data_IF_599108326463
#
_entry.id   IF_599108326463
#
_cell.length_a   1.000
_cell.length_b   1.000
_cell.length_c   1.000
_cell.angle_alpha   90.00
_cell.angle_beta   90.00
_cell.angle_gamma   90.00
#
_symmetry.space_group_name_H-M   'P 1'
#
loop_
_entity.id
_entity.type
_entity.pdbx_description
1 polymer ?
#
# COMPACT_ATOMS: atom_id res chain seq x y z
N UNK A 1 2.18 -10.81 -11.40
CA UNK A 1 2.76 -11.90 -11.02
C UNK A 1 4.76 -11.94 -10.91
N UNK A 2 5.08 -12.75 -10.34
CA UNK A 2 6.38 -13.29 -9.52
C UNK A 2 6.86 -13.45 -11.15
N UNK A 3 8.50 -13.62 -11.27
CA UNK A 3 9.59 -14.81 -12.26
C UNK A 3 10.09 -14.99 -11.02
N UNK A 4 10.02 -16.34 -10.87
CA UNK A 4 10.68 -16.63 -9.59
C UNK A 4 11.46 -18.05 -10.15
N UNK A 5 11.57 -18.43 -11.58
CA UNK A 5 12.42 -19.51 -12.34
C UNK A 5 13.92 -19.14 -12.02
N UNK A 6 14.52 -20.59 -11.50
CA UNK A 6 16.11 -19.77 -10.64
C UNK A 6 16.13 -19.20 -9.41
N UNK A 7 14.90 -18.58 -9.09
CA UNK A 7 15.31 -18.69 -7.45
C UNK A 7 15.73 -19.21 -6.33
N UNK A 8 16.89 -18.64 -5.92
CA UNK A 8 17.50 -19.43 -4.82
C UNK A 8 18.82 -20.15 -5.52
N UNK A 9 19.09 -20.45 -6.88
CA UNK A 9 20.19 -21.04 -7.34
C UNK A 9 21.63 -20.13 -7.32
N UNK A 10 23.01 -20.56 -6.82
CA UNK A 10 24.14 -19.91 -6.25
C UNK A 10 23.86 -19.22 -7.56
N UNK A 11 23.86 -18.99 -8.80
CA UNK A 11 24.02 -17.61 -9.93
C UNK A 11 23.33 -17.02 -9.39
N UNK A 12 21.90 -16.77 -8.98
CA UNK A 12 21.24 -16.24 -9.06
C UNK A 12 20.97 -15.22 -7.63
N UNK A 13 21.83 -15.52 -6.86
CA UNK A 13 22.00 -15.24 -4.76
C UNK A 13 23.43 -14.68 -5.15
N UNK A 14 24.18 -14.66 -6.24
CA UNK A 14 25.21 -13.86 -5.96
C UNK A 14 25.25 -12.82 -6.76
N UNK A 15 24.39 -12.26 -7.87
CA UNK A 15 24.02 -10.70 -8.15
C UNK A 15 23.16 -9.91 -6.69
N UNK A 16 23.29 -8.55 -6.84
CA UNK A 16 23.03 -8.22 -5.85
C UNK A 16 21.58 -7.91 -5.87
N UNK A 17 20.91 -8.39 -4.54
CA UNK A 17 19.37 -7.84 -4.54
C UNK A 17 18.79 -6.53 -4.39
N UNK A 18 18.13 -6.29 -5.34
CA UNK A 18 17.34 -4.66 -5.91
C UNK A 18 16.20 -4.61 -5.28
N UNK A 19 15.97 -3.59 -4.34
CA UNK A 19 14.19 -3.28 -4.31
C UNK A 19 13.99 -1.89 -4.45
N UNK A 20 13.23 -1.87 -5.61
CA UNK A 20 12.29 -1.30 -6.21
C UNK A 20 11.32 -0.55 -5.49
N UNK A 21 11.39 1.11 -5.60
CA UNK A 21 9.90 1.30 -4.71
C UNK A 21 10.03 3.03 -4.52
N UNK A 22 9.12 3.63 -4.05
CA UNK A 22 8.86 5.37 -4.33
C UNK A 22 8.63 5.34 -2.76
N UNK A 23 8.84 7.03 -2.67
CA UNK A 23 8.41 7.85 -1.25
C UNK A 23 7.13 7.42 -0.39
N UNK A 24 6.45 6.95 0.40
CA UNK A 24 5.03 6.66 0.82
C UNK A 24 4.24 5.89 0.55
N UNK A 25 5.07 4.96 -0.29
CA UNK A 25 4.18 3.59 -0.44
C UNK A 25 4.38 2.31 0.52
N UNK A 26 3.51 2.17 1.08
CA UNK A 26 3.32 1.64 2.67
C UNK A 26 3.81 -0.19 1.90
N UNK A 27 3.64 -0.63 1.02
CA UNK A 27 4.04 -2.04 0.18
C UNK A 27 5.24 -2.07 0.35
N UNK A 28 5.97 -1.18 -0.15
CA UNK A 28 7.49 -0.40 -0.50
C UNK A 28 8.41 -0.51 0.93
N UNK A 29 7.92 0.39 1.87
CA UNK A 29 8.63 0.13 3.11
C UNK A 29 7.90 -0.84 4.20
N UNK A 30 7.17 -1.72 4.00
CA UNK A 30 7.24 -3.02 4.24
C UNK A 30 8.04 -4.02 3.77
N UNK A 31 8.24 -3.97 2.65
CA UNK A 31 8.96 -4.64 1.91
C UNK A 31 10.31 -4.82 1.94
N UNK A 32 10.46 -3.36 2.31
CA UNK A 32 12.22 -2.97 2.87
C UNK A 32 12.75 -3.25 4.36
N UNK A 33 11.55 -3.32 4.91
CA UNK A 33 11.99 -3.44 6.42
C UNK A 33 11.71 -5.03 6.75
N UNK A 34 10.88 -6.04 5.58
CA UNK A 34 10.92 -7.48 6.22
C UNK A 34 12.62 -8.03 5.25
N UNK A 35 13.00 -7.37 4.45
CA UNK A 35 14.30 -7.89 3.98
C UNK A 35 15.39 -7.53 5.15
N UNK A 36 15.18 -6.38 5.66
CA UNK A 36 16.29 -5.90 6.75
C UNK A 36 16.27 -6.64 7.90
N UNK A 37 15.13 -7.18 8.23
CA UNK A 37 14.75 -7.80 9.39
C UNK A 37 15.32 -9.43 8.99
N UNK A 38 15.65 -9.73 7.95
CA UNK A 38 16.32 -10.85 7.76
C UNK A 38 17.74 -10.80 7.51
N UNK A 39 18.37 -9.43 8.17
CA UNK A 39 19.77 -9.36 7.86
C UNK A 39 20.40 -9.37 6.69
N UNK A 40 19.67 -9.24 4.99
CA UNK A 40 20.12 -9.47 3.73
C UNK A 40 20.07 -8.06 3.40
N UNK A 41 21.03 -7.91 2.64
CA UNK A 41 21.61 -6.53 2.36
C UNK A 41 21.24 -5.99 0.78
N UNK A 42 20.70 -5.15 0.19
CA UNK A 42 20.03 -4.69 -1.06
C UNK A 42 20.88 -3.12 -1.15
N UNK A 43 20.64 -3.21 -2.80
CA UNK A 43 20.36 -1.85 -2.95
C UNK A 43 19.18 -1.39 -3.48
N UNK A 44 18.80 -0.01 -2.78
CA UNK A 44 17.73 0.36 -2.71
C UNK A 44 17.81 1.42 -4.18
N UNK A 45 16.64 1.34 -5.15
CA UNK A 45 16.33 1.57 -6.00
C UNK A 45 15.14 2.84 -6.27
N UNK A 46 14.95 4.61 -5.70
CA UNK A 46 14.19 5.16 -5.86
C UNK A 46 13.40 5.08 -7.61
N UNK A 47 12.48 5.10 -7.85
CA UNK A 47 11.80 4.52 -9.10
C UNK A 47 11.29 6.19 -9.87
N UNK A 48 11.33 7.05 -8.84
CA UNK A 48 11.21 8.38 -8.79
C UNK A 48 12.59 9.38 -9.12
N UNK A 49 13.95 9.14 -8.40
CA UNK A 49 14.84 9.48 -8.76
C UNK A 49 16.35 8.69 -9.81
N UNK A 50 15.88 7.25 -9.84
CA UNK A 50 16.67 6.74 -10.32
C UNK A 50 16.26 6.37 -11.66
N UNK A 51 16.51 7.11 -12.81
CA UNK A 51 16.05 6.81 -14.61
C UNK A 51 16.43 5.52 -14.86
N UNK A 52 17.82 4.55 -14.45
CA UNK A 52 18.40 3.28 -15.02
C UNK A 52 17.75 2.61 -14.30
N UNK A 53 17.30 2.54 -13.24
CA UNK A 53 16.60 1.60 -11.83
C UNK A 53 14.90 1.46 -12.71
N UNK A 54 14.07 2.49 -13.20
CA UNK A 54 12.66 2.82 -13.98
C UNK A 54 13.16 1.84 -15.27
N UNK A 55 14.26 1.98 -15.92
CA UNK A 55 14.34 1.51 -17.29
C UNK A 55 14.34 0.25 -17.35
N UNK A 56 15.67 -0.58 -16.19
CA UNK A 56 15.37 -1.54 -16.21
C UNK A 56 13.83 -2.82 -15.68
N UNK A 57 13.16 -1.94 -15.00
CA UNK A 57 12.35 -2.89 -14.30
C UNK A 57 10.88 -2.05 -15.87
N UNK A 58 11.04 -1.69 -16.51
CA UNK A 58 10.45 -1.32 -17.96
C UNK A 58 11.24 -2.54 -18.77
N UNK A 59 12.28 -2.98 -18.73
CA UNK A 59 12.95 -4.01 -19.72
C UNK A 59 12.50 -5.34 -19.36
N UNK A 60 12.13 -5.48 -18.15
CA UNK A 60 11.49 -6.83 -17.56
C UNK A 60 9.94 -6.86 -17.58
N UNK A 61 9.30 -5.61 -18.34
CA UNK A 61 8.31 -5.94 -18.29
C UNK A 61 7.36 -5.49 -17.75
N UNK A 62 7.80 -4.72 -16.23
CA UNK A 62 7.12 -5.20 -14.82
C UNK A 62 6.63 -3.38 -14.94
N UNK A 63 5.55 -3.33 -14.60
CA UNK A 63 4.90 -1.51 -14.64
C UNK A 63 4.51 -1.19 -13.27
N UNK A 64 4.56 -1.89 -12.35
CA UNK A 64 4.03 -1.80 -10.69
C UNK A 64 5.31 -1.75 -9.76
N UNK A 65 4.96 -1.56 -8.56
CA UNK A 65 6.40 -1.41 -7.18
C UNK A 65 5.23 -1.91 -6.56
N UNK A 66 6.09 -2.16 -5.24
CA UNK A 66 7.33 -2.57 -5.19
C UNK A 66 7.74 -3.80 -5.29
N UNK A 67 9.24 -3.73 -6.07
CA UNK A 67 9.57 -4.91 -6.82
C UNK A 67 11.13 -5.62 -6.14
N UNK A 68 11.09 -7.18 -5.52
CA UNK A 68 12.51 -7.45 -5.40
C UNK A 68 13.33 -8.12 -6.72
N UNK A 69 14.38 -8.10 -6.79
CA UNK A 69 15.22 -8.41 -7.80
C UNK A 69 16.11 -8.59 -7.73
N UNK A 70 16.94 -10.28 -8.88
CA UNK A 70 18.47 -10.50 -8.58
C UNK A 70 18.56 -10.66 -10.31
N UNK A 71 18.96 -9.79 -11.07
CA UNK A 71 19.16 -9.73 -12.40
C UNK A 71 17.49 -10.11 -13.26
N UNK A 72 17.11 -11.38 -13.58
CA UNK A 72 16.08 -11.79 -14.30
C UNK A 72 14.83 -12.10 -13.42
N UNK A 73 15.36 -12.92 -12.03
CA UNK A 73 14.35 -13.78 -11.03
C UNK A 73 13.80 -12.15 -10.31
N UNK A 74 12.21 -12.33 -10.16
CA UNK A 74 12.03 -11.17 -9.52
C UNK A 74 10.47 -11.50 -8.69
N UNK A 75 10.57 -10.45 -7.46
CA UNK A 75 9.21 -11.05 -7.11
C UNK A 75 8.09 -9.26 -6.73
N UNK A 76 7.17 -9.57 -6.54
CA UNK A 76 6.40 -8.83 -6.23
C UNK A 76 6.31 -8.88 -4.61
N UNK A 77 6.81 -7.03 -4.27
CA UNK A 77 7.12 -7.21 -2.97
C UNK A 77 5.69 -7.56 -2.00
N UNK A 78 4.89 -7.07 -2.08
CA UNK A 78 3.68 -7.63 -1.54
C UNK A 78 3.77 -9.46 -0.93
N UNK A 79 4.17 -9.85 -1.69
CA UNK A 79 3.94 -11.37 -1.42
C UNK A 79 5.40 -11.89 -0.71
N UNK A 80 5.70 -11.75 0.29
CA UNK A 80 6.73 -11.80 1.12
C UNK A 80 7.26 -13.37 1.07
N UNK A 81 6.30 -14.45 0.54
CA UNK A 81 6.68 -15.88 0.53
C UNK A 81 8.01 -15.64 -0.92
N UNK A 82 7.73 -14.97 -1.74
CA UNK A 82 8.57 -15.01 -3.20
C UNK A 82 9.54 -14.27 -3.10
N UNK A 83 9.59 -12.47 -2.15
CA UNK A 83 10.31 -11.90 -1.88
C UNK A 83 11.30 -12.54 -1.16
N UNK A 84 11.12 -13.93 -0.16
CA UNK A 84 11.97 -14.50 0.41
C UNK A 84 12.77 -15.61 -0.76
N UNK A 85 12.19 -16.07 -1.15
CA UNK A 85 12.93 -16.97 -2.45
C UNK A 85 13.74 -16.19 -2.99
N UNK A 86 13.47 -15.06 -3.46
CA UNK A 86 14.35 -13.82 -4.19
C UNK A 86 15.42 -13.55 -3.55
N UNK A 87 15.50 -13.36 -2.22
CA UNK A 87 16.61 -12.60 -1.28
C UNK A 87 17.17 -14.02 -1.29
N UNK A 88 16.71 -14.89 -0.80
CA UNK A 88 17.45 -16.22 -0.71
C UNK A 88 17.45 -16.66 0.84
N UNK A 89 16.30 -16.45 1.63
CA UNK A 89 16.15 -16.88 2.88
C UNK A 89 14.89 -17.94 3.04
N UNK A 90 14.38 -18.27 4.14
CA UNK A 90 13.60 -19.22 4.46
C UNK A 90 12.49 -18.09 5.30
N UNK A 91 11.35 -18.48 4.49
CA UNK A 91 9.98 -17.47 5.39
C UNK A 91 8.92 -18.84 5.69
N UNK A 92 8.83 -18.83 6.75
CA UNK A 92 7.43 -19.33 7.11
C UNK A 92 6.24 -18.93 7.23
N UNK A 93 6.20 -17.55 6.98
CA UNK A 93 4.53 -17.17 7.20
C UNK A 93 4.53 -16.36 8.42
N UNK A 94 3.43 -15.36 8.54
CA UNK A 94 2.64 -15.22 9.85
C UNK A 94 1.26 -15.55 10.38
N UNK A 95 1.40 -15.31 11.33
CA UNK A 95 -0.10 -15.77 11.86
C UNK A 95 -0.87 -14.52 11.55
N UNK A 96 -2.27 -14.07 11.21
CA UNK A 96 -3.06 -13.58 10.81
C UNK A 96 -3.99 -13.16 11.71
N UNK A 97 -4.65 -11.85 11.81
CA UNK A 97 -6.01 -11.87 12.83
C UNK A 97 -6.76 -13.09 11.62
N UNK A 98 -8.09 -13.41 12.81
CA UNK A 98 -9.66 -13.81 12.09
C UNK A 98 -9.63 -12.23 10.98
N UNK A 99 -10.37 -13.17 10.33
CA UNK A 99 -11.45 -12.12 9.17
C UNK A 99 -11.88 -11.01 10.30
N UNK A 100 -12.88 -11.66 11.00
CA UNK A 100 -13.95 -10.78 12.24
C UNK A 100 -13.00 -9.82 13.16
N UNK A 101 -11.53 -9.93 13.39
CA UNK A 101 -10.97 -8.63 13.70
C UNK A 101 -10.33 -7.70 13.09
N UNK A 102 -9.94 -8.46 11.58
CA UNK A 102 -9.31 -7.44 10.47
C UNK A 102 -10.68 -6.43 10.51
N UNK A 103 -12.05 -6.91 10.11
CA UNK A 103 -13.03 -6.37 9.82
C UNK A 103 -13.15 -4.93 10.83
N UNK A 104 -13.07 -5.56 12.24
CA UNK A 104 -13.50 -4.52 13.44
C UNK A 104 -12.06 -3.45 12.83
N UNK A 105 -10.75 -3.90 12.62
CA UNK A 105 -9.52 -2.65 12.62
C UNK A 105 -9.80 -2.03 10.97
N UNK A 106 -10.90 -2.78 10.59
CA UNK A 106 -11.05 -1.73 8.99
C UNK A 106 -12.09 -0.75 9.21
N UNK A 107 -13.01 -1.50 10.02
CA UNK A 107 -14.36 -0.14 10.54
C UNK A 107 -13.43 1.09 10.92
N UNK A 108 -12.81 0.65 12.41
CA UNK A 108 -12.07 2.02 13.38
C UNK A 108 -11.28 2.97 12.32
N UNK A 109 -10.50 1.76 11.27
CA UNK A 109 -9.24 3.06 10.24
C UNK A 109 -10.34 3.78 9.50
N UNK A 110 -11.59 3.27 9.13
CA UNK A 110 -12.49 4.41 8.24
C UNK A 110 -12.52 5.17 9.12
N UNK A 111 -13.63 5.17 10.00
CA UNK A 111 -13.83 5.96 11.33
C UNK A 111 -12.88 7.21 11.46
N UNK A 112 -11.97 6.83 11.93
CA UNK A 112 -10.24 7.48 12.21
C UNK A 112 -10.52 8.42 11.04
N UNK A 113 -10.34 7.78 9.81
CA UNK A 113 -9.77 8.41 8.94
C UNK A 113 -10.97 9.82 8.25
N UNK A 114 -12.14 9.07 8.68
CA UNK A 114 -13.33 10.47 8.14
C UNK A 114 -12.76 11.43 9.41
N UNK A 115 -12.70 11.54 10.91
CA UNK A 115 -12.57 12.37 11.60
C UNK A 115 -11.20 13.17 11.19
N UNK A 116 -10.05 12.64 11.12
CA UNK A 116 -8.82 12.97 10.54
C UNK A 116 -9.26 14.40 9.22
N UNK A 117 -9.98 13.41 8.26
CA UNK A 117 -10.12 14.34 6.96
C UNK A 117 -10.79 15.46 7.50
N UNK A 118 -12.08 15.46 8.28
CA UNK A 118 -12.76 16.98 8.90
C UNK A 118 -11.88 18.14 9.69
N UNK A 119 -10.73 17.51 9.83
CA UNK A 119 -9.46 18.65 10.52
C UNK A 119 -8.86 19.09 9.27
N UNK A 120 -8.76 18.76 8.27
CA UNK A 120 -7.52 19.05 7.16
C UNK A 120 -8.61 20.43 7.16
N UNK A 121 -7.77 21.65 6.61
CA UNK A 121 -8.52 23.28 6.36
C UNK A 121 -8.60 22.91 4.84
N UNK A 122 -10.31 23.64 4.27
CA UNK A 122 -9.82 22.96 2.59
C UNK A 122 -9.07 23.65 1.60
N UNK A 123 -8.76 24.56 2.06
CA UNK A 123 -7.43 25.30 0.89
C UNK A 123 -5.95 24.26 1.11
N UNK A 124 -5.94 23.25 2.03
CA UNK A 124 -4.45 22.56 2.16
C UNK A 124 -4.97 21.14 1.84
N UNK A 125 -5.73 20.81 0.91
CA UNK A 125 -6.37 19.13 0.60
C UNK A 125 -5.75 18.89 -0.80
N UNK A 126 -4.97 20.21 -1.24
CA UNK A 126 -4.15 20.08 -2.53
C UNK A 126 -2.85 20.08 -2.49
N UNK A 127 -2.32 20.24 -1.14
CA UNK A 127 -0.68 20.04 -0.95
C UNK A 127 -0.55 19.05 -1.21
N UNK A 128 1.11 18.77 -1.93
CA UNK A 128 1.46 16.92 -2.11
C UNK A 128 2.07 17.11 -1.14
N UNK A 129 2.34 15.72 -0.79
CA UNK A 129 3.13 14.84 0.34
C UNK A 129 4.35 15.22 -0.47
N UNK A 130 5.52 15.19 0.78
CA UNK A 130 6.68 15.21 0.86
C UNK A 130 7.47 13.86 -0.34
N UNK A 131 8.46 14.34 -1.38
CA UNK A 131 9.02 13.85 -1.62
C UNK A 131 7.78 12.26 -2.79
N UNK A 132 6.57 12.85 -3.31
CA UNK A 132 5.60 12.24 -3.77
C UNK A 132 4.48 12.88 -4.25
N UNK A 133 4.34 12.53 -5.36
CA UNK A 133 3.40 13.65 -6.29
C UNK A 133 1.97 12.89 -6.05
N UNK A 134 1.48 12.91 -5.04
CA UNK A 134 0.16 12.49 -4.12
C UNK A 134 -0.52 13.44 -3.43
N UNK A 135 -1.39 14.16 -3.44
CA UNK A 135 -1.82 15.46 -2.45
C UNK A 135 -2.67 14.96 -1.66
N UNK A 136 -2.66 15.78 -0.27
CA UNK A 136 -3.23 15.37 1.43
C UNK A 136 -5.25 14.69 0.99
N UNK A 137 -5.82 15.13 -0.29
CA UNK A 137 -7.10 14.74 -0.51
C UNK A 137 -6.89 13.52 -1.46
N UNK A 138 -5.93 13.06 -2.14
CA UNK A 138 -5.38 12.02 -2.71
C UNK A 138 -5.20 10.37 -1.92
N UNK A 139 -4.21 10.86 -0.86
CA UNK A 139 -4.42 10.17 0.57
C UNK A 139 -5.31 9.66 1.49
N UNK A 140 -5.99 10.78 1.37
CA UNK A 140 -7.42 10.08 1.78
C UNK A 140 -8.11 9.57 1.00
N UNK A 141 -9.14 10.32 -0.17
CA UNK A 141 -9.77 9.18 -1.25
C UNK A 141 -8.83 7.85 -1.12
N UNK A 142 -7.86 7.25 -1.59
CA UNK A 142 -6.92 6.08 -1.23
C UNK A 142 -7.35 5.17 -0.18
N UNK A 143 -7.39 6.47 1.42
CA UNK A 143 -7.54 4.86 2.33
C UNK A 143 -9.31 4.71 2.39
N UNK A 144 -10.02 5.05 1.81
CA UNK A 144 -11.34 4.57 1.58
C UNK A 144 -11.55 4.16 0.41
N UNK A 145 -11.03 4.32 -0.69
CA UNK A 145 -10.84 3.20 -1.98
C UNK A 145 -10.56 1.96 -1.84
N UNK A 146 -9.24 1.81 -0.88
CA UNK A 146 -8.83 0.48 -0.66
C UNK A 146 -9.84 -0.62 -0.33
N UNK A 147 -10.86 -0.41 0.97
CA UNK A 147 -12.10 -1.13 1.21
C UNK A 147 -12.78 -1.47 0.13
N UNK A 148 -13.42 -0.28 -0.73
CA UNK A 148 -14.23 -0.40 -1.75
C UNK A 148 -14.02 -1.55 -2.91
N UNK A 149 -12.40 -1.72 -2.78
CA UNK A 149 -11.96 -2.51 -4.39
C UNK A 149 -12.16 -4.10 -3.68
N UNK A 150 -11.68 -3.75 -2.07
CA UNK A 150 -12.25 -5.33 -1.24
C UNK A 150 -13.63 -5.42 -1.90
N UNK A 151 -14.42 -4.79 -1.50
CA UNK A 151 -16.24 -5.09 -1.68
C UNK A 151 -15.93 -4.92 -2.94
N UNK A 152 -15.55 -4.68 -4.03
CA UNK A 152 -16.11 -4.55 -5.12
C UNK A 152 -15.41 -5.94 -5.87
N UNK A 153 -15.16 -6.25 -5.23
CA UNK A 153 -14.40 -8.37 -5.32
C UNK A 153 -15.18 -8.49 -4.85
N UNK A 154 -15.60 -9.14 -3.68
CA UNK A 154 -16.88 -10.14 -3.30
C UNK A 154 -17.99 -10.07 -3.34
N UNK A 155 -18.46 -8.84 -3.09
CA UNK A 155 -20.14 -8.43 -4.11
C UNK A 155 -20.30 -8.73 -5.77
N UNK A 156 -18.93 -8.15 -6.55
CA UNK A 156 -19.42 -8.17 -8.48
C UNK A 156 -18.16 -9.13 -8.70
N UNK A 157 -17.42 -9.79 -7.93
CA UNK A 157 -16.56 -10.68 -8.67
C UNK A 157 -15.35 -9.39 -9.73
N UNK A 158 -15.41 -8.18 -9.15
CA UNK A 158 -14.15 -7.64 -9.83
C UNK A 158 -12.76 -7.51 -9.80
N UNK A 159 -12.28 -7.65 -11.03
CA UNK A 159 -11.23 -8.23 -11.06
C UNK A 159 -9.79 -7.31 -10.10
N UNK A 160 -9.36 -7.72 -8.91
CA UNK A 160 -8.54 -6.74 -8.00
C UNK A 160 -7.34 -6.53 -8.96
N UNK A 161 -7.07 -5.35 -9.59
CA UNK A 161 -5.98 -4.83 -10.73
C UNK A 161 -4.93 -4.24 -9.53
N UNK A 162 -4.07 -3.60 -10.34
CA UNK A 162 -3.12 -2.71 -9.80
C UNK A 162 -3.89 -1.12 -10.22
N UNK A 163 -4.41 -1.58 -11.43
CA UNK A 163 -4.98 -0.08 -11.84
C UNK A 163 -6.65 0.67 -11.01
N UNK A 164 -7.18 -0.04 -10.33
CA UNK A 164 -8.14 -0.43 -9.31
C UNK A 164 -7.32 0.19 -7.97
N UNK A 165 -6.62 -0.35 -7.34
CA UNK A 165 -5.58 0.00 -6.18
C UNK A 165 -5.06 1.23 -6.60
N UNK A 166 -4.80 2.10 -7.47
CA UNK A 166 -4.22 3.23 -7.87
C UNK A 166 -5.12 4.00 -7.26
N UNK A 167 -6.37 4.05 -7.26
CA UNK A 167 -7.46 5.02 -6.34
C UNK A 167 -7.47 6.33 -7.62
N UNK A 168 -7.44 6.23 -8.38
CA UNK A 168 -7.64 7.40 -8.97
C UNK A 168 -8.63 8.41 -8.78
N UNK A 169 -8.37 9.62 -8.16
CA UNK A 169 -9.51 10.69 -7.85
C UNK A 169 -10.05 11.00 -8.96
N UNK A 170 -11.85 10.42 -9.06
CA UNK A 170 -12.88 11.35 -9.59
C UNK A 170 -12.71 12.64 -9.63
N UNK A 171 -13.13 13.08 -10.94
CA UNK A 171 -12.60 14.49 -11.52
C UNK A 171 -14.06 15.21 -10.43
N UNK A 172 -15.17 14.76 -10.68
CA UNK A 172 -16.10 15.44 -9.29
C UNK A 172 -15.85 15.22 -8.38
N UNK A 173 -14.85 14.71 -7.45
CA UNK A 173 -14.93 14.48 -5.96
C UNK A 173 -13.55 15.79 -5.65
N UNK A 174 -14.65 17.01 -6.10
CA UNK A 174 -13.47 18.46 -5.48
C UNK A 174 -13.77 18.71 -3.69
N UNK A 175 -14.61 18.67 -3.10
CA UNK A 175 -14.87 19.27 -2.51
C UNK A 175 -14.69 18.48 -0.85
N UNK A 176 -14.06 18.94 0.15
CA UNK A 176 -13.83 17.54 1.46
C UNK A 176 -15.32 16.97 1.83
N UNK A 177 -16.68 17.34 1.42
CA UNK A 177 -17.83 16.82 1.76
C UNK A 177 -18.10 15.57 0.81
N UNK A 178 -17.32 15.99 -0.63
CA UNK A 178 -17.52 14.56 -1.23
C UNK A 178 -16.40 13.28 -0.80
N UNK A 179 -15.49 13.66 -0.21
CA UNK A 179 -14.94 13.26 0.44
C UNK A 179 -15.22 12.18 1.74
N UNK A 180 -15.72 12.67 2.44
CA UNK A 180 -15.97 12.45 3.50
C UNK A 180 -17.58 11.61 3.50
N UNK A 181 -18.40 12.03 2.45
CA UNK A 181 -19.41 11.25 1.67
C UNK A 181 -19.41 9.97 1.53
N UNK A 182 -18.27 9.88 0.33
CA UNK A 182 -17.58 8.85 -0.30
C UNK A 182 -16.98 7.66 1.29
N UNK A 183 -16.24 8.65 1.69
CA UNK A 183 -15.73 7.63 2.70
C UNK A 183 -16.63 6.64 3.63
N UNK A 184 -17.77 7.65 4.11
CA UNK A 184 -19.23 7.18 4.83
C UNK A 184 -19.82 6.08 4.21
N UNK A 185 -20.18 6.57 2.92
CA UNK A 185 -20.68 5.59 2.06
C UNK A 185 -20.33 3.77 1.96
N UNK A 186 -18.70 4.11 1.81
CA UNK A 186 -17.65 2.62 2.04
C UNK A 186 -17.59 2.16 3.33
N UNK A 187 -17.55 2.70 4.36
CA UNK A 187 -17.35 2.53 5.41
C UNK A 187 -18.82 1.46 5.84
N UNK A 188 -19.97 2.14 5.72
CA UNK A 188 -21.34 1.29 5.88
C UNK A 188 -21.74 0.47 4.87
N UNK A 189 -21.36 0.22 3.54
CA UNK A 189 -21.11 -0.50 2.94
C UNK A 189 -20.73 -2.01 3.30
N UNK A 190 -19.26 -1.53 3.75
CA UNK A 190 -18.48 -2.75 4.42
C UNK A 190 -18.76 -3.10 5.43
N UNK A 191 -19.77 -2.29 6.11
CA UNK A 191 -20.23 -2.86 7.67
C UNK A 191 -21.61 -3.95 7.15
N UNK A 192 -22.48 -3.48 5.89
CA UNK A 192 -23.33 -3.90 5.58
C UNK A 192 -23.15 -5.38 4.72
N UNK A 193 -21.92 -5.23 4.27
CA UNK A 193 -21.33 -6.48 3.90
C UNK A 193 -20.89 -7.47 4.67
N UNK A 194 -20.50 -7.20 5.62
CA UNK A 194 -20.25 -8.61 7.26
C UNK A 194 -21.20 -8.60 7.65
N UNK A 195 -22.30 -7.75 7.92
CA UNK A 195 -23.36 -8.41 8.41
C UNK A 195 -24.28 -8.97 7.31
N UNK A 196 -24.38 -9.60 6.28
CA UNK A 196 -25.20 -9.73 5.15
C UNK A 196 -24.29 -11.34 4.97
N UNK A 197 -23.15 -11.33 4.46
CA UNK A 197 -21.92 -12.44 3.68
C UNK A 197 -21.24 -12.70 4.53
N UNK A 198 -20.37 -11.77 5.32
CA UNK A 198 -18.88 -12.17 6.11
C UNK A 198 -18.81 -13.41 6.89
N UNK A 199 -19.75 -13.59 7.80
CA UNK A 199 -19.83 -14.97 8.55
C UNK A 199 -20.15 -16.16 7.69
N UNK A 200 -20.12 -16.01 6.68
CA UNK A 200 -20.39 -17.19 5.76
C UNK A 200 -20.09 -16.84 4.30
N UNK A 201 -18.52 -16.10 4.47
CA UNK A 201 -17.67 -15.94 3.46
C UNK A 201 -16.58 -17.26 3.72
N UNK A 202 -16.44 -17.74 2.24
CA UNK A 202 -15.03 -18.62 2.13
C UNK A 202 -13.63 -17.97 1.95
N UNK A 203 -12.55 -17.58 3.28
CA UNK A 203 -11.90 -16.92 2.87
C UNK A 203 -10.91 -17.50 2.83
N UNK A 204 -10.43 -18.91 3.12
CA UNK A 204 -9.33 -19.65 2.29
C UNK A 204 -9.93 -19.97 0.83
N UNK A 205 -10.61 -19.33 -0.14
CA UNK A 205 -10.73 -19.38 -1.60
C UNK A 205 -9.74 -18.77 -1.72
N UNK A 206 -9.44 -19.27 -2.94
CA UNK A 206 -7.80 -18.87 -3.85
C UNK A 206 -8.87 -17.51 -4.97
N UNK A 207 -7.94 -16.66 -4.92
CA UNK A 207 -7.78 -15.81 -5.83
C UNK A 207 -6.93 -15.24 -6.52
N UNK A 208 -7.08 -14.81 -8.33
CA UNK A 208 -6.60 -13.66 -8.80
C UNK A 208 -6.47 -12.35 -8.22
N UNK A 209 -5.20 -12.02 -7.96
CA UNK A 209 -4.84 -10.77 -7.94
C UNK A 209 -3.60 -10.00 -8.51
N UNK A 210 -3.39 -8.59 -9.01
CA UNK A 210 -2.40 -8.17 -9.22
C UNK A 210 -0.91 -8.51 -9.15
N UNK A 211 -0.84 -9.11 -7.94
CA UNK A 211 0.61 -9.46 -6.95
C UNK A 211 0.40 -10.99 -7.42
N UNK A 212 -0.59 -11.50 -7.89
CA UNK A 212 -0.37 -13.33 -7.49
C UNK A 212 -1.70 -14.09 -7.29
N UNK A 213 -1.39 -14.99 -7.03
CA UNK A 213 -2.68 -15.85 -6.67
C UNK A 213 -2.56 -15.76 -4.71
N UNK A 214 -3.36 -15.64 -4.29
CA UNK A 214 -3.55 -15.24 -2.60
C UNK A 214 -4.89 -15.94 -2.46
N UNK A 215 -5.02 -16.02 -0.77
CA UNK A 215 -6.46 -17.00 -0.46
C UNK A 215 -7.27 -15.65 -0.58
N UNK A 216 -8.65 -15.08 -0.13
CA UNK A 216 -9.14 -13.88 0.00
C UNK A 216 -8.99 -13.61 1.49
N UNK A 217 -8.22 -14.38 2.36
CA UNK A 217 -7.91 -13.75 3.94
C UNK A 217 -6.92 -12.87 3.66
N UNK A 218 -6.14 -13.10 2.74
CA UNK A 218 -4.81 -12.50 2.89
C UNK A 218 -5.21 -10.97 1.82
N UNK A 219 -6.24 -11.00 1.44
CA UNK A 219 -6.50 -9.72 0.40
C UNK A 219 -7.28 -9.34 1.66
N UNK A 220 -8.02 -9.65 2.19
CA UNK A 220 -8.69 -8.57 3.30
C UNK A 220 -7.33 -8.54 4.63
N UNK A 221 -6.63 -8.85 5.16
CA UNK A 221 -5.74 -8.48 5.94
C UNK A 221 -4.55 -7.40 5.29
N UNK A 222 -4.88 -7.50 4.06
CA UNK A 222 -4.11 -6.19 3.11
C UNK A 222 -4.90 -5.23 3.07
N UNK A 223 -5.98 -5.17 2.84
CA UNK A 223 -7.37 -4.00 3.15
C UNK A 223 -7.03 -3.59 4.20
N UNK A 224 -7.25 -4.36 5.16
CA UNK A 224 -6.69 -3.43 7.04
C UNK A 224 -5.42 -2.69 7.12
N UNK A 225 -4.33 -3.66 7.07
CA UNK A 225 -3.06 -2.53 7.23
C UNK A 225 -2.78 -1.86 6.22
N UNK A 226 -3.44 -2.09 4.87
CA UNK A 226 -2.90 -0.95 4.10
C UNK A 226 -3.68 0.50 4.02
N UNK A 227 -5.00 0.68 4.09
CA UNK A 227 -5.87 1.22 5.12
C UNK A 227 -5.06 1.66 6.72
N UNK A 228 -4.38 1.50 7.36
CA UNK A 228 -4.63 1.43 8.40
C UNK A 228 -3.05 2.45 8.30
N UNK A 229 -2.01 1.60 7.42
CA UNK A 229 -0.61 2.76 6.98
C UNK A 229 -1.07 3.73 6.40
N UNK A 230 -1.97 4.22 5.42
CA UNK A 230 -2.21 5.32 4.86
C UNK A 230 -2.59 6.37 6.14
N UNK A 231 -3.66 6.04 6.84
CA UNK A 231 -4.10 6.50 7.92
C UNK A 231 -3.50 6.81 9.33
N UNK A 232 -2.25 6.13 9.43
CA UNK A 232 -0.47 6.23 10.10
C UNK A 232 -0.23 7.81 9.58
N UNK A 233 -0.03 7.45 7.93
CA UNK A 233 0.49 8.65 7.15
C UNK A 233 -0.26 10.26 7.37
N UNK A 234 -1.37 9.90 7.67
CA UNK A 234 -2.17 10.99 7.72
C UNK A 234 -2.44 11.69 9.13
N UNK A 235 -2.52 10.71 10.14
CA UNK A 235 -1.48 11.85 11.27
C UNK A 235 -0.43 12.23 11.91
N UNK A 236 0.60 11.38 10.62
CA UNK A 236 1.15 12.70 10.57
C UNK A 236 1.52 13.94 10.02
N UNK A 237 1.14 13.61 8.98
CA UNK A 237 0.93 14.88 7.98
C UNK A 237 0.42 15.82 9.00
N UNK A 238 -1.01 15.53 9.74
CA UNK A 238 -1.86 16.36 9.98
C UNK A 238 -0.67 17.16 11.51
N UNK A 239 0.12 16.59 12.06
CA UNK A 239 1.08 16.81 13.17
C UNK A 239 1.94 17.65 12.54
N UNK A 240 2.96 17.29 11.71
CA UNK A 240 4.15 17.63 11.29
C UNK A 240 3.81 19.23 9.56
N UNK A 241 2.67 18.62 8.92
CA UNK A 241 2.84 20.02 8.51
C UNK A 241 1.21 20.70 8.72
N UNK A 242 0.33 20.45 9.05
CA UNK A 242 -0.52 20.99 9.66
C UNK A 242 -0.61 21.66 10.91
N UNK A 243 0.51 21.36 11.55
CA UNK A 243 0.04 21.55 13.32
C UNK A 243 -1.11 21.88 13.45
N UNK A 244 -1.24 20.13 13.43
CA UNK A 244 -2.95 19.91 13.91
C UNK A 244 -2.88 18.74 14.54
N UNK A 245 -2.96 18.48 15.98
CA UNK A 245 -3.83 17.01 16.97
C UNK A 245 -4.76 16.45 16.27
N UNK A 246 -4.70 15.54 15.86
CA UNK A 246 -5.61 14.72 15.71
C UNK A 246 -6.25 14.06 16.27
N UNK A 247 -7.97 14.22 16.26
CA UNK A 247 -9.20 13.81 17.08
C UNK A 247 -9.06 12.72 17.25
N UNK A 248 -9.13 11.95 18.63
CA UNK A 248 -8.55 10.90 18.56
C UNK A 248 -7.22 9.71 18.15
N UNK A 249 -6.50 10.20 17.88
CA UNK A 249 -5.29 8.98 17.48
C UNK A 249 -5.22 8.21 17.43
N UNK A 250 -5.04 7.01 16.73
CA UNK A 250 -5.13 5.95 16.55
C UNK A 250 -3.64 5.42 17.08
N UNK A 251 -3.23 4.36 17.95
CA UNK A 251 -2.42 4.60 18.19
C UNK A 251 -1.65 3.11 17.92
N UNK A 252 -0.17 2.70 18.41
CA UNK A 252 0.47 1.37 17.84
C UNK A 252 -0.91 0.16 17.92
N UNK A 253 -1.32 0.62 19.24
CA UNK A 253 -1.75 -1.06 19.85
C UNK A 253 -3.23 -0.96 19.40
N UNK A 254 -3.66 0.09 18.30
CA UNK A 254 -5.07 -0.15 17.52
C UNK A 254 -4.86 -1.07 16.41
N UNK A 255 -3.90 -0.99 15.43
CA UNK A 255 -3.37 -1.44 15.11
C UNK A 255 -2.82 -2.87 15.00
N UNK A 256 -2.47 -3.63 16.22
CA UNK A 256 -1.64 -4.99 16.75
C UNK A 256 -2.58 -5.83 16.19
N UNK A 257 -1.51 -7.07 15.59
CA UNK A 257 -2.30 -7.58 14.73
C UNK A 257 -1.93 -7.93 13.38
N UNK A 258 -2.11 -6.44 12.76
CA UNK A 258 -2.13 -6.61 11.44
C UNK A 258 -0.71 -6.04 11.37
N UNK A 259 0.15 -6.81 9.86
CA UNK A 259 1.30 -6.56 9.45
C UNK A 259 1.87 -4.79 9.04
N UNK A 260 1.58 -4.40 9.52
CA UNK A 260 1.83 -3.10 9.06
C UNK A 260 3.94 -2.87 9.03
N UNK A 261 4.06 -1.61 8.62
CA UNK A 261 5.65 -1.64 8.24
C UNK A 261 5.58 -0.91 9.73
N UNK A 262 6.46 -1.16 10.76
CA UNK A 262 7.16 -0.32 11.59
C UNK A 262 7.40 1.33 11.41
N UNK A 263 7.60 1.53 10.50
CA UNK A 263 7.81 3.02 10.43
C UNK A 263 6.39 3.35 9.63
N UNK A 264 6.22 4.59 10.12
CA UNK A 264 5.42 5.32 8.93
C UNK A 264 5.70 6.22 8.15
N UNK A 265 6.65 6.43 7.52
CA UNK A 265 7.09 7.31 6.66
C UNK A 265 8.71 6.09 6.10
N UNK A 266 8.60 6.32 4.92
CA UNK A 266 9.78 5.68 4.48
C UNK A 266 11.45 5.60 5.38
N UNK A 267 12.37 4.56 4.99
CA UNK A 267 13.69 4.75 6.24
C UNK A 267 14.53 5.49 5.46
N UNK A 268 14.27 5.63 4.17
CA UNK A 268 15.55 6.80 3.47
C UNK A 268 15.37 7.86 3.18
N UNK A 269 14.38 8.15 3.38
CA UNK A 269 13.79 9.89 3.45
C UNK A 269 12.91 10.12 4.87
N UNK A 270 12.93 11.72 4.85
CA UNK A 270 12.48 11.94 6.11
C UNK A 270 11.48 12.76 5.51
N UNK A 271 10.63 12.78 6.50
CA UNK A 271 9.02 13.36 5.59
C UNK A 271 9.07 14.97 5.70
N UNK A 272 9.93 15.36 5.97
CA UNK A 272 10.80 16.96 6.00
C UNK A 272 11.61 17.11 4.69
N UNK A 273 12.16 16.37 3.94
CA UNK A 273 12.93 16.46 2.71
C UNK A 273 11.79 16.72 1.72
N UNK A 274 11.74 18.16 1.31
CA UNK A 274 11.66 18.69 0.19
C UNK A 274 9.72 17.84 -0.72
N UNK A 275 9.03 18.84 -1.11
CA UNK A 275 7.92 18.58 -2.42
C UNK A 275 8.43 17.67 -3.21
N UNK A 276 8.20 17.04 -4.27
CA UNK A 276 8.25 16.41 -5.03
C UNK A 276 8.51 17.48 -6.29
N UNK A 277 9.45 17.53 -6.97
CA UNK A 277 9.45 18.52 -8.11
C UNK A 277 9.11 17.97 -9.19
N UNK A 278 8.42 19.14 -10.04
CA UNK A 278 7.28 18.41 -11.43
C UNK A 278 8.20 17.87 -12.73
N UNK A 279 9.56 17.61 -12.57
CA UNK A 279 10.69 17.54 -13.07
C UNK A 279 10.89 15.89 -13.39
N UNK A 280 10.37 15.29 -12.41
CA UNK A 280 10.21 13.90 -12.82
C UNK A 280 8.82 13.27 -13.66
N UNK A 281 9.22 12.70 -14.68
CA UNK A 281 8.25 11.90 -15.26
C UNK A 281 7.69 10.70 -14.23
N UNK A 282 6.40 10.66 -13.71
CA UNK A 282 6.29 9.99 -12.30
C UNK A 282 6.02 8.63 -13.12
N UNK A 283 6.33 7.41 -12.70
CA UNK A 283 6.36 6.03 -12.94
C UNK A 283 4.25 6.29 -13.48
N UNK A 284 3.80 6.97 -12.88
CA UNK A 284 2.51 7.15 -13.81
C UNK A 284 2.31 8.06 -15.15
N UNK A 285 2.80 8.55 -15.03
CA UNK A 285 2.95 9.78 -16.14
C UNK A 285 3.90 9.19 -17.65
N UNK A 286 4.56 7.87 -17.48
CA UNK A 286 5.29 7.40 -18.25
C UNK A 286 4.45 6.07 -18.87
N UNK A 287 2.92 6.37 -18.93
CA UNK A 287 2.05 5.58 -19.50
C UNK A 287 1.64 5.60 -20.57
N UNK A 288 1.99 7.16 -21.07
CA UNK A 288 1.20 7.24 -22.30
C UNK A 288 2.39 7.98 -23.54
N UNK A 289 3.31 7.44 -23.54
CA UNK A 289 4.22 7.70 -24.45
C UNK A 289 4.42 6.43 -25.18
#
# INVERSE_FOLDING_TARGET
MSQLEGAGTPENLALPLKLYWQPGCSSCLKMKEFVLEHGIPFESVNVLEDEEGLKTLQALGIRMIPIAARGPVWANGAVFRDVAKVAGFEYGGQKMLSPEEIKDKVLMVLDAAGRYLAQIPDGRLDEILPGRPRSYRQLVFHVFDIPKVFLDRVEHDAPYTYEALKSILPADMITKDHLLEYGRANRDRFAAWWERDGAATDFEQPGQVYYGEVNLHEVLERTGWHSGQHTRQIILMLREKLDIEPDGPLEDADFAGLPLPKNVWDNERSFDEGSYTDTAETWETAKTG
#
